data_IF_523189046963
#
_entry.id   IF_523189046963
#
_cell.length_a   1.000
_cell.length_b   1.000
_cell.length_c   1.000
_cell.angle_alpha   90.00
_cell.angle_beta   90.00
_cell.angle_gamma   90.00
#
_symmetry.space_group_name_H-M   'P 1'
#
loop_
_entity.id
_entity.type
_entity.pdbx_description
1 polymer ?
#
# COMPACT_ATOMS: atom_id res chain seq x y z
N UNK A 1 67.69 8.72 -0.09
CA UNK A 1 68.71 9.68 0.98
C UNK A 1 67.74 10.55 1.92
N UNK A 2 68.38 10.41 3.21
CA UNK A 2 67.87 11.24 4.45
C UNK A 2 66.50 11.03 4.95
N UNK A 3 66.50 10.34 5.97
CA UNK A 3 66.81 10.45 7.59
C UNK A 3 65.59 11.28 8.22
N UNK A 4 64.86 10.34 8.99
CA UNK A 4 64.69 9.76 10.22
C UNK A 4 64.43 10.95 11.03
N UNK A 5 63.47 11.18 12.03
CA UNK A 5 63.70 11.37 13.94
C UNK A 5 62.45 10.73 14.37
N UNK A 6 62.98 9.55 15.50
CA UNK A 6 62.87 9.17 16.46
C UNK A 6 61.92 10.09 17.78
N UNK A 7 61.64 9.39 18.24
CA UNK A 7 61.81 9.67 19.97
C UNK A 7 60.50 8.85 20.34
N UNK A 8 60.73 7.60 21.57
CA UNK A 8 59.88 7.18 22.34
C UNK A 8 59.63 7.37 23.36
N UNK A 9 58.80 6.98 24.11
CA UNK A 9 58.71 6.72 25.67
C UNK A 9 58.50 5.64 25.95
N UNK A 10 59.27 5.03 26.90
CA UNK A 10 59.22 3.40 27.11
C UNK A 10 59.27 3.78 29.08
N UNK A 11 58.28 2.39 29.20
CA UNK A 11 59.37 2.40 30.63
C UNK A 11 58.24 0.59 30.49
N UNK A 12 59.83 -0.20 30.85
CA UNK A 12 59.29 -1.43 31.36
C UNK A 12 60.12 -1.82 32.30
N UNK A 13 60.18 -3.18 32.97
CA UNK A 13 60.18 -3.65 34.43
C UNK A 13 59.13 -3.99 35.07
N UNK A 14 58.82 -4.97 35.96
CA UNK A 14 59.81 -6.52 35.96
C UNK A 14 58.97 -7.63 35.97
N UNK A 15 59.37 -8.69 35.69
CA UNK A 15 59.21 -10.22 35.99
C UNK A 15 58.93 -10.87 37.43
N UNK A 16 58.04 -11.20 37.76
CA UNK A 16 58.08 -12.00 39.04
C UNK A 16 57.68 -13.67 38.70
N UNK A 17 58.19 -14.72 39.40
CA UNK A 17 58.10 -16.24 39.03
C UNK A 17 57.33 -16.79 39.21
N UNK A 18 57.53 -17.73 38.54
CA UNK A 18 57.12 -19.45 39.08
C UNK A 18 57.17 -19.86 40.31
N UNK A 19 55.98 -20.45 41.32
CA UNK A 19 55.90 -21.52 42.08
C UNK A 19 55.16 -22.29 41.83
N UNK A 20 55.45 -23.58 41.40
CA UNK A 20 54.09 -24.93 41.42
C UNK A 20 53.88 -25.34 42.47
N UNK A 21 53.39 -25.56 43.64
CA UNK A 21 52.76 -26.65 44.75
C UNK A 21 51.19 -26.94 44.98
N UNK A 22 51.89 -28.84 44.12
CA UNK A 22 50.79 -29.65 44.32
C UNK A 22 50.41 -30.33 45.72
N UNK A 23 49.09 -30.69 46.03
CA UNK A 23 48.80 -31.27 46.96
C UNK A 23 47.85 -30.98 48.17
N UNK A 24 47.31 -31.12 49.67
CA UNK A 24 46.21 -32.42 49.00
C UNK A 24 44.75 -32.13 49.89
N UNK A 25 43.93 -32.41 49.01
CA UNK A 25 42.62 -33.57 49.70
C UNK A 25 42.03 -32.55 50.66
N UNK A 26 40.57 -32.16 50.61
CA UNK A 26 39.30 -32.63 51.07
C UNK A 26 38.69 -33.03 49.83
N UNK A 27 38.24 -33.70 49.92
CA UNK A 27 37.26 -35.21 49.04
C UNK A 27 35.69 -34.10 49.97
N UNK A 28 35.26 -33.26 49.87
CA UNK A 28 33.31 -32.91 49.70
C UNK A 28 32.82 -33.35 48.47
N UNK A 29 32.41 -34.44 48.49
CA UNK A 29 31.71 -35.37 47.57
C UNK A 29 30.15 -34.39 47.49
N UNK A 30 30.25 -33.17 46.73
CA UNK A 30 28.91 -32.45 46.53
C UNK A 30 28.70 -32.79 45.08
N UNK A 31 28.21 -34.35 44.76
CA UNK A 31 27.87 -34.28 43.66
C UNK A 31 26.86 -33.18 43.10
N UNK A 32 27.02 -32.14 43.02
CA UNK A 32 25.80 -31.66 42.01
C UNK A 32 25.45 -32.07 41.12
N UNK A 33 24.02 -32.62 40.69
CA UNK A 33 23.64 -32.84 40.15
C UNK A 33 23.50 -31.28 39.59
N UNK A 34 23.73 -30.96 38.66
CA UNK A 34 22.99 -29.76 37.46
C UNK A 34 21.73 -30.37 37.56
N UNK A 35 21.14 -30.53 37.84
CA UNK A 35 19.46 -30.24 37.94
C UNK A 35 18.99 -29.09 37.13
N UNK A 36 19.08 -29.18 35.66
CA UNK A 36 19.21 -28.24 34.98
C UNK A 36 17.35 -27.79 35.04
N UNK A 37 17.05 -26.78 36.04
CA UNK A 37 16.00 -26.67 36.98
C UNK A 37 15.40 -25.81 35.94
N UNK A 38 14.42 -26.27 34.88
CA UNK A 38 14.01 -25.17 33.52
C UNK A 38 13.36 -23.24 34.65
N UNK A 39 13.76 -22.81 34.00
CA UNK A 39 14.00 -21.21 34.83
C UNK A 39 12.14 -20.80 34.20
N UNK A 40 11.31 -20.01 35.29
CA UNK A 40 10.03 -19.87 34.98
C UNK A 40 10.58 -18.36 33.94
N UNK A 41 9.71 -18.39 33.00
CA UNK A 41 9.52 -17.47 32.05
C UNK A 41 9.19 -16.21 32.64
N UNK A 42 8.52 -16.15 33.80
CA UNK A 42 8.53 -14.65 34.58
C UNK A 42 9.85 -14.44 34.89
N UNK A 43 10.48 -15.07 35.12
CA UNK A 43 11.82 -15.03 35.88
C UNK A 43 12.97 -14.46 34.75
N UNK A 44 12.69 -15.13 33.89
CA UNK A 44 13.79 -14.45 32.22
C UNK A 44 13.05 -13.03 32.06
N UNK A 45 11.91 -12.84 31.68
CA UNK A 45 11.28 -11.75 30.03
C UNK A 45 10.89 -10.56 31.51
N UNK A 46 12.18 -9.89 31.70
CA UNK A 46 12.66 -8.87 32.46
C UNK A 46 11.66 -7.23 32.22
N UNK A 47 11.18 -7.36 30.91
CA UNK A 47 10.61 -6.20 30.18
C UNK A 47 9.28 -7.26 29.69
N UNK A 48 8.26 -6.36 29.79
CA UNK A 48 7.13 -7.28 29.35
C UNK A 48 5.91 -6.06 28.84
N UNK A 49 7.21 -4.91 28.71
CA UNK A 49 5.96 -3.70 27.63
C UNK A 49 7.18 -3.59 26.60
N UNK A 50 6.90 -4.21 25.55
CA UNK A 50 7.57 -4.20 24.55
C UNK A 50 7.52 -2.61 23.67
N UNK A 51 6.71 -1.74 24.02
CA UNK A 51 6.73 -0.30 23.48
C UNK A 51 6.06 -0.12 22.09
N UNK A 52 6.36 0.63 21.28
CA UNK A 52 5.65 0.41 20.04
C UNK A 52 6.27 -0.04 18.66
N UNK A 53 5.96 -0.96 18.58
CA UNK A 53 6.16 -1.86 17.41
C UNK A 53 4.86 -1.48 15.68
N UNK A 54 5.91 -1.79 14.85
CA UNK A 54 5.47 -0.88 13.70
C UNK A 54 3.89 -2.23 13.19
N UNK A 55 3.78 -2.98 13.90
CA UNK A 55 2.78 -3.91 13.04
C UNK A 55 2.37 -5.50 13.98
N UNK A 56 1.27 -5.63 14.24
CA UNK A 56 0.82 -6.88 14.80
C UNK A 56 0.95 -8.30 14.67
N UNK A 57 2.29 -8.40 14.33
CA UNK A 57 2.39 -9.23 13.28
C UNK A 57 3.38 -10.40 14.62
N UNK A 58 3.80 -11.68 14.27
CA UNK A 58 4.63 -12.42 15.59
C UNK A 58 6.16 -12.21 14.80
N UNK A 59 6.59 -11.71 13.73
CA UNK A 59 7.79 -11.54 13.76
C UNK A 59 8.32 -9.94 14.56
N UNK A 60 7.79 -8.85 13.89
CA UNK A 60 7.71 -7.79 14.79
C UNK A 60 7.77 -7.84 16.59
N UNK A 61 6.55 -8.81 17.19
CA UNK A 61 6.85 -9.24 18.55
C UNK A 61 8.45 -9.72 18.91
N UNK A 62 8.79 -10.65 18.44
CA UNK A 62 9.59 -11.57 18.47
C UNK A 62 10.94 -10.75 18.58
N UNK A 63 11.19 -10.07 17.78
CA UNK A 63 12.01 -8.95 17.33
C UNK A 63 12.34 -8.04 18.40
N UNK A 64 11.26 -7.48 18.88
CA UNK A 64 11.14 -6.70 19.80
C UNK A 64 11.33 -7.15 21.69
N UNK A 65 10.70 -8.29 21.80
CA UNK A 65 11.06 -9.11 22.46
C UNK A 65 12.55 -9.60 22.76
N UNK A 66 13.58 -10.06 21.74
CA UNK A 66 14.68 -10.34 21.95
C UNK A 66 15.23 -9.19 22.38
N UNK A 67 15.04 -8.29 21.55
CA UNK A 67 15.89 -6.69 21.97
C UNK A 67 15.62 -6.34 23.36
N UNK A 68 14.70 -6.08 24.06
CA UNK A 68 14.43 -6.08 25.37
C UNK A 68 15.34 -6.88 26.43
N UNK A 69 15.42 -8.41 26.10
CA UNK A 69 15.45 -9.58 26.86
C UNK A 69 16.54 -10.16 26.04
N UNK A 70 17.72 -9.68 25.96
CA UNK A 70 18.66 -10.37 24.67
C UNK A 70 19.34 -12.05 25.52
N UNK A 71 19.09 -12.15 26.19
CA UNK A 71 19.35 -13.77 26.48
C UNK A 71 18.24 -14.64 26.61
N UNK A 72 17.03 -14.02 26.05
CA UNK A 72 16.14 -15.14 25.93
C UNK A 72 15.96 -16.24 25.18
N UNK A 73 16.28 -17.19 24.80
CA UNK A 73 15.93 -18.27 24.39
C UNK A 73 14.33 -18.34 22.95
N UNK A 74 14.17 -17.40 21.75
CA UNK A 74 13.09 -17.31 21.41
C UNK A 74 12.27 -18.37 21.11
N UNK A 75 13.54 -19.62 20.60
CA UNK A 75 13.16 -20.83 20.47
C UNK A 75 12.60 -21.87 20.99
N UNK A 76 12.56 -21.66 22.00
CA UNK A 76 12.31 -22.41 23.26
C UNK A 76 10.39 -21.79 23.77
N UNK A 77 10.18 -20.98 22.96
CA UNK A 77 8.61 -20.09 23.50
C UNK A 77 7.68 -20.26 22.44
N UNK A 78 6.72 -20.10 22.52
CA UNK A 78 5.24 -20.48 22.25
C UNK A 78 4.76 -19.02 22.19
N UNK A 79 3.78 -18.04 21.37
CA UNK A 79 3.40 -17.19 21.14
C UNK A 79 1.69 -17.49 21.13
N UNK A 80 0.84 -16.58 21.57
CA UNK A 80 -0.46 -16.56 21.36
C UNK A 80 -0.90 -14.68 21.38
N UNK A 81 -1.27 -14.51 20.01
CA UNK A 81 -1.86 -13.31 19.96
C UNK A 81 -3.03 -12.84 20.56
N UNK A 82 -3.29 -12.03 21.25
CA UNK A 82 -5.24 -11.37 21.74
C UNK A 82 -5.15 -10.71 20.08
N UNK A 83 -6.29 -10.93 19.81
CA UNK A 83 -6.52 -10.52 18.41
C UNK A 83 -7.40 -9.52 18.93
N UNK A 84 -7.89 -9.25 19.71
CA UNK A 84 -8.89 -8.20 20.49
C UNK A 84 -7.53 -7.02 20.38
N UNK A 85 -6.87 -7.16 21.80
CA UNK A 85 -6.05 -6.47 22.91
C UNK A 85 -4.97 -6.50 21.83
N UNK A 86 -3.34 -5.46 22.20
CA UNK A 86 -2.45 -5.51 21.99
C UNK A 86 -1.36 -5.78 22.98
N UNK A 87 -1.70 -7.69 23.24
CA UNK A 87 -1.62 -7.91 23.83
C UNK A 87 -0.71 -9.35 23.56
N UNK A 88 -0.01 -10.18 24.08
CA UNK A 88 0.83 -11.43 23.20
C UNK A 88 0.96 -12.27 24.86
N UNK A 89 0.40 -13.83 24.70
CA UNK A 89 0.86 -14.48 25.93
C UNK A 89 1.86 -15.05 25.37
N UNK A 90 3.34 -15.50 26.31
CA UNK A 90 3.74 -15.80 25.88
C UNK A 90 4.26 -17.32 26.76
N UNK A 91 4.82 -18.52 26.35
CA UNK A 91 4.39 -19.48 26.89
C UNK A 91 5.74 -20.47 26.50
N UNK A 92 5.95 -20.91 27.48
CA UNK A 92 7.51 -22.33 27.43
C UNK A 92 6.66 -23.46 26.29
N UNK A 93 7.45 -23.34 25.15
CA UNK A 93 7.43 -24.22 24.19
C UNK A 93 7.24 -25.63 25.22
N UNK A 94 6.46 -27.27 24.45
CA UNK A 94 5.87 -28.43 25.33
C UNK A 94 7.40 -28.84 25.50
N UNK A 95 8.58 -28.78 24.45
CA UNK A 95 9.33 -29.49 24.40
C UNK A 95 10.28 -28.59 24.64
N UNK A 96 10.48 -27.32 25.68
CA UNK A 96 11.46 -26.62 26.75
C UNK A 96 12.23 -27.24 27.55
N UNK A 97 13.52 -27.49 27.34
CA UNK A 97 14.42 -28.09 27.88
C UNK A 97 15.07 -26.61 28.84
N UNK A 98 14.79 -25.65 28.60
CA UNK A 98 15.29 -24.23 29.45
C UNK A 98 14.12 -22.93 30.28
N UNK A 99 12.79 -23.83 29.46
CA UNK A 99 11.89 -22.67 30.81
C UNK A 99 10.40 -23.21 30.88
N UNK A 100 9.62 -22.89 31.43
CA UNK A 100 8.68 -23.10 32.46
C UNK A 100 7.41 -22.32 32.75
N UNK A 101 6.03 -22.53 32.69
CA UNK A 101 5.65 -21.16 32.84
C UNK A 101 4.66 -20.30 31.42
N UNK A 102 3.65 -19.36 31.78
CA UNK A 102 3.58 -18.06 31.06
C UNK A 102 3.63 -16.35 31.56
N UNK A 103 3.51 -15.59 30.23
CA UNK A 103 3.45 -14.28 30.68
C UNK A 103 2.66 -13.85 29.63
N UNK A 104 2.38 -12.73 30.26
CA UNK A 104 1.02 -11.29 29.32
C UNK A 104 2.48 -10.45 28.97
N UNK A 105 2.59 -10.03 27.78
CA UNK A 105 3.23 -9.17 27.57
C UNK A 105 2.24 -8.07 26.33
N UNK A 106 2.64 -6.96 26.67
CA UNK A 106 1.73 -5.39 26.27
C UNK A 106 2.75 -5.36 25.51
N UNK A 107 2.36 -4.45 24.37
CA UNK A 107 2.77 -3.23 23.36
C UNK A 107 1.86 -2.20 22.79
N UNK A 108 2.55 -1.44 22.01
CA UNK A 108 1.72 -0.56 21.09
C UNK A 108 2.07 -0.73 19.64
N UNK A 109 0.73 -0.28 18.80
CA UNK A 109 1.20 -0.54 16.84
C UNK A 109 1.20 0.91 17.20
N UNK A 110 2.40 0.95 16.42
CA UNK A 110 3.12 2.55 15.57
C UNK A 110 2.12 2.92 14.90
N UNK A 111 0.99 3.49 15.32
CA UNK A 111 0.57 4.28 14.73
C UNK A 111 0.59 5.19 13.45
N UNK A 112 0.83 4.68 12.46
CA UNK A 112 1.56 5.30 10.94
C UNK A 112 0.16 6.79 11.01
N UNK A 113 -0.82 6.92 11.44
CA UNK A 113 -1.36 8.30 12.10
C UNK A 113 -1.55 8.25 13.26
N UNK A 114 -1.18 9.39 13.87
CA UNK A 114 -2.31 10.29 15.08
C UNK A 114 -3.34 10.49 14.76
N UNK A 115 -4.28 9.55 15.38
CA UNK A 115 -5.61 9.55 15.69
C UNK A 115 -6.09 10.55 16.34
N UNK A 116 -6.56 11.71 15.96
CA UNK A 116 -7.56 12.46 17.10
C UNK A 116 -8.12 11.65 17.83
N UNK A 117 -8.15 11.95 19.72
CA UNK A 117 -8.52 10.89 20.54
C UNK A 117 -10.21 10.76 20.70
N UNK A 118 -10.61 9.62 20.34
CA UNK A 118 -11.89 9.61 20.25
C UNK A 118 -12.53 8.90 18.96
N UNK A 119 -11.82 9.07 17.40
CA UNK A 119 -12.42 8.54 16.44
C UNK A 119 -12.06 7.10 15.96
N UNK A 120 -12.80 6.28 15.94
CA UNK A 120 -12.62 5.02 15.38
C UNK A 120 -12.04 4.62 14.01
N UNK A 121 -10.64 3.83 14.17
CA UNK A 121 -10.32 3.28 12.74
C UNK A 121 -10.98 3.67 11.54
N UNK A 122 -12.41 3.13 11.48
CA UNK A 122 -13.32 3.28 10.03
C UNK A 122 -13.49 4.81 10.10
N UNK A 123 -13.87 5.73 11.12
CA UNK A 123 -14.35 6.66 10.97
C UNK A 123 -13.53 7.45 10.65
N UNK A 124 -12.40 7.47 10.50
CA UNK A 124 -11.23 8.05 10.48
C UNK A 124 -11.15 7.84 8.71
N UNK A 125 -10.89 6.62 8.46
CA UNK A 125 -10.64 5.74 7.02
C UNK A 125 -11.87 6.84 5.97
N UNK A 126 -13.23 6.89 6.63
CA UNK A 126 -14.46 7.33 5.73
C UNK A 126 -14.14 8.84 5.37
N UNK A 127 -14.10 9.54 6.57
CA UNK A 127 -13.44 11.39 6.81
C UNK A 127 -12.18 11.60 5.78
N UNK A 128 -11.40 10.66 5.65
CA UNK A 128 -10.14 10.79 5.36
C UNK A 128 -10.50 10.60 3.43
N UNK A 129 -11.56 9.62 2.96
CA UNK A 129 -11.69 9.33 1.78
C UNK A 129 -12.68 10.84 0.92
N UNK A 130 -13.20 11.34 2.34
CA UNK A 130 -14.28 12.20 1.83
C UNK A 130 -13.19 13.48 1.74
N UNK A 131 -12.56 13.98 2.35
CA UNK A 131 -11.47 14.94 2.35
C UNK A 131 -11.11 14.48 1.00
N UNK A 132 -10.52 13.73 0.13
CA UNK A 132 -10.18 13.14 -0.90
C UNK A 132 -10.81 13.47 -1.90
N UNK A 133 -12.09 13.26 -1.78
CA UNK A 133 -12.96 13.38 -2.55
C UNK A 133 -13.41 15.01 -3.03
N UNK A 134 -14.12 15.51 -1.77
CA UNK A 134 -13.64 17.22 -2.21
C UNK A 134 -12.64 17.93 -2.48
N UNK A 135 -11.64 17.54 -2.12
CA UNK A 135 -10.12 17.76 -2.76
C UNK A 135 -10.13 17.85 -4.53
N UNK A 136 -10.05 16.37 -4.84
CA UNK A 136 -10.07 16.60 -6.38
C UNK A 136 -11.21 16.95 -6.70
N UNK A 137 -12.77 16.96 -6.36
CA UNK A 137 -13.44 17.85 -6.93
C UNK A 137 -13.41 19.49 -7.06
N UNK A 138 -12.24 19.77 -6.00
CA UNK A 138 -11.60 21.18 -6.43
C UNK A 138 -10.92 21.14 -7.47
N UNK A 139 -10.14 20.42 -7.12
CA UNK A 139 -9.31 20.42 -8.29
C UNK A 139 -9.61 20.02 -9.77
N UNK A 140 -10.69 19.26 -10.20
CA UNK A 140 -11.57 19.20 -11.79
C UNK A 140 -11.77 20.93 -11.96
N UNK A 141 -12.65 21.48 -10.98
CA UNK A 141 -13.44 23.10 -11.01
C UNK A 141 -12.19 24.10 -10.97
N UNK A 142 -11.35 24.07 -10.68
CA UNK A 142 -10.47 25.46 -10.70
C UNK A 142 -9.65 24.74 -12.13
N UNK A 143 -9.22 23.76 -12.57
CA UNK A 143 -8.59 23.82 -13.93
C UNK A 143 -9.75 23.63 -15.05
N UNK A 144 -11.30 23.38 -14.66
CA UNK A 144 -12.37 23.94 -15.70
C UNK A 144 -12.55 25.28 -15.66
N UNK A 145 -12.71 26.05 -14.67
CA UNK A 145 -12.21 27.66 -14.33
C UNK A 145 -11.66 28.34 -15.49
N UNK A 146 -10.79 27.59 -15.85
CA UNK A 146 -9.64 28.34 -17.45
C UNK A 146 -10.50 28.08 -18.58
N UNK A 147 -11.78 27.23 -18.60
CA UNK A 147 -12.17 27.19 -20.36
C UNK A 147 -13.05 28.24 -20.04
N UNK A 148 -13.13 29.34 -20.72
CA UNK A 148 -14.12 29.99 -21.30
C UNK A 148 -14.95 29.60 -22.30
N UNK A 149 -16.75 29.06 -21.54
CA UNK A 149 -17.74 28.38 -21.71
C UNK A 149 -18.40 29.58 -23.06
N UNK A 150 -18.43 31.01 -22.91
CA UNK A 150 -19.06 31.87 -23.69
C UNK A 150 -18.16 32.01 -25.27
N UNK A 151 -16.95 31.86 -25.01
CA UNK A 151 -16.32 32.17 -26.93
C UNK A 151 -15.97 30.66 -26.98
N UNK A 152 -16.72 29.67 -27.40
CA UNK A 152 -16.49 28.31 -27.92
C UNK A 152 -15.48 27.42 -27.01
N UNK A 153 -15.55 27.46 -26.01
CA UNK A 153 -14.71 26.76 -24.89
C UNK A 153 -12.97 26.69 -25.22
N UNK A 154 -12.82 28.03 -25.73
CA UNK A 154 -11.39 28.74 -25.45
C UNK A 154 -10.57 28.74 -24.16
N UNK A 155 -9.59 28.49 -24.21
CA UNK A 155 -8.44 28.10 -23.05
C UNK A 155 -7.87 29.70 -22.68
N UNK A 156 -8.16 30.13 -21.48
CA UNK A 156 -7.57 31.47 -20.69
C UNK A 156 -5.89 31.30 -20.54
N UNK A 157 -5.01 30.85 -21.49
CA UNK A 157 -3.76 30.75 -21.46
C UNK A 157 -2.91 30.98 -20.01
N UNK A 158 -3.11 32.46 -19.32
CA UNK A 158 -2.62 32.51 -18.39
C UNK A 158 -3.21 32.34 -17.37
N UNK A 159 -4.41 32.11 -17.24
CA UNK A 159 -4.84 31.84 -16.13
C UNK A 159 -4.76 30.29 -16.16
N UNK A 160 -4.95 29.39 -16.94
CA UNK A 160 -4.54 27.91 -17.12
C UNK A 160 -2.99 28.20 -16.54
N UNK A 161 -1.73 28.36 -17.01
CA UNK A 161 -0.72 28.12 -16.86
C UNK A 161 -0.50 28.21 -14.92
N UNK A 162 -0.83 29.43 -14.66
CA UNK A 162 -1.02 29.44 -12.64
C UNK A 162 -1.57 28.66 -12.33
N UNK A 163 -3.15 28.01 -12.76
CA UNK A 163 -3.84 27.05 -12.59
C UNK A 163 -2.99 25.64 -11.87
N UNK A 164 -2.72 25.22 -13.39
CA UNK A 164 -2.34 24.20 -13.84
C UNK A 164 -1.18 23.44 -13.03
N UNK A 165 0.01 24.08 -12.95
CA UNK A 165 1.09 23.20 -11.87
C UNK A 165 0.34 23.15 -10.69
N UNK A 166 0.06 24.22 -10.02
CA UNK A 166 -0.59 23.75 -8.46
C UNK A 166 -1.65 22.74 -8.87
N UNK A 167 -2.46 22.46 -9.27
CA UNK A 167 -3.41 21.31 -9.65
C UNK A 167 -2.57 20.19 -9.91
N UNK A 168 -1.62 19.85 -10.93
CA UNK A 168 -0.56 18.89 -10.92
C UNK A 168 0.25 18.20 -9.66
N UNK A 169 0.33 18.99 -8.91
CA UNK A 169 1.52 19.09 -7.52
C UNK A 169 0.26 18.27 -6.99
N UNK A 170 -0.89 18.94 -6.95
CA UNK A 170 -1.55 18.49 -5.48
C UNK A 170 -2.15 17.22 -5.72
N UNK A 171 -2.34 16.84 -7.33
CA UNK A 171 -2.57 15.39 -7.72
C UNK A 171 -1.91 14.44 -7.35
N UNK A 172 -0.67 14.82 -7.94
CA UNK A 172 0.45 13.69 -7.11
C UNK A 172 0.58 13.64 -5.34
N UNK A 173 0.08 14.63 -4.99
CA UNK A 173 -0.32 14.47 -3.24
C UNK A 173 -1.39 13.54 -3.04
N UNK A 174 -2.16 13.88 -4.08
CA UNK A 174 -3.86 12.86 -3.48
C UNK A 174 -3.47 11.17 -4.16
N UNK A 175 -3.06 11.19 -4.76
CA UNK A 175 -1.65 9.62 -5.59
C UNK A 175 -1.27 9.12 -4.52
N UNK A 176 -0.31 9.33 -3.52
CA UNK A 176 0.31 9.10 -2.34
C UNK A 176 -1.13 9.04 -1.16
N UNK A 177 -1.69 9.75 -1.02
CA UNK A 177 -2.75 9.89 0.28
C UNK A 177 -3.79 8.89 0.11
N UNK A 178 -4.14 8.65 -1.34
CA UNK A 178 -4.85 7.26 -1.37
C UNK A 178 -4.31 6.24 -1.52
N UNK A 179 -2.64 5.87 -2.30
CA UNK A 179 -1.89 4.59 -2.19
C UNK A 179 -1.68 4.33 -0.14
N UNK A 180 -1.73 5.66 0.12
CA UNK A 180 -1.73 4.85 1.78
C UNK A 180 -2.80 4.21 2.33
N UNK A 181 -4.05 4.85 1.81
CA UNK A 181 -5.51 4.31 2.67
C UNK A 181 -5.46 3.17 1.87
N UNK A 182 -5.43 2.58 0.88
CA UNK A 182 -4.98 1.43 0.18
C UNK A 182 -4.63 0.30 0.79
N UNK A 183 -2.84 0.45 1.72
CA UNK A 183 -2.25 -0.02 2.52
C UNK A 183 -3.23 0.02 3.98
N UNK A 184 -3.92 1.01 3.87
CA UNK A 184 -4.31 0.87 5.65
C UNK A 184 -5.69 -0.09 5.60
N UNK A 185 -6.27 -0.63 4.77
CA UNK A 185 -6.97 -1.81 4.42
C UNK A 185 -6.83 -2.94 4.90
N UNK A 186 -5.10 -2.92 5.43
CA UNK A 186 -5.20 -4.27 6.08
C UNK A 186 -5.17 -4.42 7.15
N UNK A 187 -5.77 -3.56 7.79
CA UNK A 187 -5.84 -3.22 9.45
C UNK A 187 -7.04 -3.45 10.25
N UNK A 188 -8.15 -3.80 8.81
CA UNK A 188 -9.77 -3.70 8.75
C UNK A 188 -9.92 -5.09 9.14
N UNK A 189 -10.92 -5.75 9.96
CA UNK A 189 -11.78 -7.28 9.05
C UNK A 189 -12.12 -7.42 8.05
N UNK A 190 -12.32 -8.51 7.70
CA UNK A 190 -12.56 -8.65 6.11
C UNK A 190 -14.18 -8.12 5.49
N UNK A 191 -15.01 -7.96 6.67
CA UNK A 191 -16.03 -7.73 6.00
C UNK A 191 -16.45 -5.90 6.15
N UNK A 192 -15.72 -5.18 7.21
CA UNK A 192 -15.34 -4.18 7.34
C UNK A 192 -14.19 -3.12 6.15
N UNK A 193 -13.12 -4.26 6.05
CA UNK A 193 -12.19 -4.34 4.76
C UNK A 193 -13.07 -3.98 3.50
N UNK A 194 -13.92 -4.88 3.11
CA UNK A 194 -15.12 -5.08 1.82
C UNK A 194 -15.29 -3.99 1.42
N UNK A 195 -15.90 -3.12 2.66
CA UNK A 195 -16.94 -1.87 2.61
C UNK A 195 -16.15 -0.53 1.83
N UNK A 196 -15.18 -0.83 3.01
CA UNK A 196 -14.18 0.33 2.68
C UNK A 196 -13.46 0.25 1.53
N UNK A 197 -13.55 -0.91 1.16
CA UNK A 197 -12.52 -1.28 -0.84
C UNK A 197 -13.27 -0.63 -1.72
N UNK A 198 -14.68 -0.69 -1.40
CA UNK A 198 -15.31 -0.67 -2.66
C UNK A 198 -15.56 1.01 -3.10
N UNK A 199 -15.70 1.65 -1.57
CA UNK A 199 -15.38 3.12 -1.43
C UNK A 199 -14.00 3.50 -1.71
N UNK A 200 -13.32 3.06 -1.18
CA UNK A 200 -11.59 3.78 -1.86
C UNK A 200 -11.81 3.31 -3.52
N UNK A 201 -11.97 2.11 -4.29
CA UNK A 201 -12.51 1.70 -5.45
C UNK A 201 -13.23 3.38 -6.66
N UNK A 202 -14.22 3.39 -5.88
CA UNK A 202 -14.94 4.69 -6.44
C UNK A 202 -14.20 6.31 -6.16
N UNK A 203 -13.41 6.68 -5.02
CA UNK A 203 -12.38 7.74 -5.24
C UNK A 203 -10.76 7.56 -5.94
N UNK A 204 -10.53 6.20 -6.12
CA UNK A 204 -9.56 5.90 -7.15
C UNK A 204 -10.00 6.47 -9.01
N UNK A 205 -11.14 5.91 -8.65
CA UNK A 205 -11.96 6.18 -9.91
C UNK A 205 -11.95 7.60 -10.54
N UNK A 206 -12.35 8.05 -9.20
CA UNK A 206 -12.99 9.84 -9.46
C UNK A 206 -11.38 10.66 -9.67
N UNK A 207 -10.71 10.49 -9.22
CA UNK A 207 -9.32 10.74 -9.08
C UNK A 207 -8.41 10.62 -10.72
N UNK A 208 -8.72 8.94 -11.24
CA UNK A 208 -8.48 9.26 -12.34
C UNK A 208 -8.96 10.07 -13.56
N UNK A 209 -10.56 10.33 -13.86
CA UNK A 209 -11.17 10.45 -14.64
C UNK A 209 -10.94 12.02 -14.39
N UNK A 210 -10.65 12.69 -13.00
CA UNK A 210 -10.26 13.81 -13.01
C UNK A 210 -9.22 14.52 -13.73
N UNK A 211 -7.81 13.61 -13.28
CA UNK A 211 -6.41 13.56 -13.72
C UNK A 211 -6.74 13.68 -15.50
N UNK A 212 -7.63 12.86 -16.00
CA UNK A 212 -7.22 12.79 -17.62
C UNK A 212 -8.35 13.92 -18.15
N UNK A 213 -9.22 14.10 -17.29
CA UNK A 213 -9.64 15.55 -17.85
C UNK A 213 -8.81 17.27 -17.74
N UNK A 214 -8.24 17.11 -16.75
CA UNK A 214 -6.86 17.66 -16.40
C UNK A 214 -5.73 18.17 -17.43
N UNK A 215 -5.53 16.32 -17.96
CA UNK A 215 -4.49 16.39 -19.15
C UNK A 215 -5.05 16.86 -20.40
N UNK A 216 -6.46 16.67 -20.92
CA UNK A 216 -7.45 16.57 -21.90
C UNK A 216 -7.05 18.40 -22.31
N UNK A 217 -7.36 19.11 -21.10
CA UNK A 217 -7.46 20.82 -21.13
C UNK A 217 -5.84 21.38 -21.02
N UNK A 218 -4.81 20.40 -20.50
CA UNK A 218 -3.59 20.73 -21.12
C UNK A 218 -3.11 20.85 -22.27
N UNK A 219 -3.55 19.95 -22.50
CA UNK A 219 -3.09 19.67 -24.27
C UNK A 219 -3.96 20.76 -25.39
N UNK A 220 -5.08 20.77 -24.55
CA UNK A 220 -5.66 21.94 -25.76
C UNK A 220 -5.58 23.33 -25.28
N UNK A 221 -4.51 23.75 -24.28
CA UNK A 221 -3.93 25.16 -23.89
C UNK A 221 -2.31 25.14 -24.62
N UNK A 222 -1.94 23.94 -24.98
CA UNK A 222 -0.56 23.98 -25.50
C UNK A 222 -0.77 24.31 -27.50
N UNK A 223 -1.70 23.96 -27.52
CA UNK A 223 -1.91 24.02 -29.32
C UNK A 223 -3.04 24.46 -29.95
N UNK A 224 -3.70 25.26 -29.58
CA UNK A 224 -5.03 25.90 -30.18
C UNK A 224 -5.51 26.34 -31.65
N UNK A 225 -4.31 26.04 -32.47
CA UNK A 225 -4.18 25.94 -34.07
C UNK A 225 -4.12 24.60 -34.73
N UNK A 226 -3.14 23.85 -34.02
CA UNK A 226 -3.11 22.50 -34.68
C UNK A 226 -3.75 20.93 -33.90
N UNK A 227 -4.68 21.01 -34.81
CA UNK A 227 -5.18 19.67 -34.01
C UNK A 227 -4.15 18.72 -34.52
N UNK A 228 -3.78 18.06 -33.56
CA UNK A 228 -2.75 17.62 -33.17
C UNK A 228 -2.84 16.55 -31.99
N UNK A 229 -3.27 16.89 -31.89
CA UNK A 229 -4.62 15.66 -30.73
C UNK A 229 -4.75 14.52 -31.16
N UNK A 230 -4.77 13.29 -30.25
CA UNK A 230 -5.50 12.33 -31.00
C UNK A 230 -7.15 13.30 -30.89
N UNK A 231 -7.97 13.50 -32.08
CA UNK A 231 -8.85 14.06 -32.50
C UNK A 231 -10.11 13.36 -31.59
N UNK A 232 -10.80 13.45 -30.57
CA UNK A 232 -11.88 12.99 -29.52
C UNK A 232 -12.46 12.67 -30.67
N UNK A 233 -12.26 10.80 -30.75
CA UNK A 233 -12.71 10.48 -31.41
C UNK A 233 -14.50 10.70 -32.07
N UNK A 234 -14.71 10.75 -33.02
CA UNK A 234 -15.95 11.20 -33.81
C UNK A 234 -17.21 10.49 -33.24
N UNK A 235 -17.19 9.30 -33.17
CA UNK A 235 -17.58 7.99 -32.18
C UNK A 235 -18.43 8.37 -30.85
N UNK A 236 -17.25 9.21 -30.08
CA UNK A 236 -18.24 9.61 -28.87
C UNK A 236 -19.54 10.50 -29.37
N UNK A 237 -19.30 11.57 -29.78
CA UNK A 237 -20.36 11.92 -29.92
C UNK A 237 -21.86 11.95 -30.62
N UNK A 238 -21.68 10.35 -31.33
CA UNK A 238 -22.66 9.98 -31.83
C UNK A 238 -23.89 9.62 -31.06
N UNK A 239 -25.23 10.06 -31.47
CA UNK A 239 -26.30 9.61 -31.04
C UNK A 239 -26.47 7.92 -31.09
N UNK A 240 -25.91 7.57 -32.53
CA UNK A 240 -26.56 6.24 -32.79
C UNK A 240 -25.72 5.52 -31.29
N UNK A 241 -27.40 5.10 -30.47
CA UNK A 241 -27.21 3.78 -29.90
C UNK A 241 -27.05 2.18 -30.40
N UNK A 242 -25.88 1.76 -30.92
CA UNK A 242 -25.51 0.36 -31.67
C UNK A 242 -24.21 -0.72 -31.12
N UNK A 243 -24.38 -2.10 -31.26
CA UNK A 243 -23.04 -2.77 -30.97
C UNK A 243 -21.78 -2.15 -31.94
N UNK A 244 -22.06 -1.76 -33.06
CA UNK A 244 -20.60 -1.36 -33.62
C UNK A 244 -20.47 0.28 -33.25
N UNK A 245 -20.87 1.19 -32.99
CA UNK A 245 -20.61 2.26 -32.51
C UNK A 245 -20.36 2.31 -30.73
N UNK A 246 -20.82 1.06 -30.30
CA UNK A 246 -20.63 0.67 -29.10
C UNK A 246 -18.71 0.40 -28.89
N UNK A 247 -18.65 -0.38 -30.01
CA UNK A 247 -17.36 -1.29 -30.03
C UNK A 247 -16.22 -0.28 -30.71
N UNK A 248 -16.67 0.74 -31.44
CA UNK A 248 -15.58 1.82 -31.63
C UNK A 248 -15.56 2.43 -31.01
N UNK A 249 -16.45 3.16 -29.75
CA UNK A 249 -15.79 3.85 -29.02
C UNK A 249 -15.65 2.86 -27.72
N UNK A 250 -15.78 1.98 -27.67
CA UNK A 250 -14.71 1.55 -26.53
C UNK A 250 -12.78 0.82 -27.00
N UNK A 251 -13.03 0.96 -28.34
CA UNK A 251 -11.25 0.41 -28.76
C UNK A 251 -11.05 1.96 -28.38
N UNK A 252 -11.64 3.35 -29.27
CA UNK A 252 -10.94 4.55 -29.02
C UNK A 252 -10.69 4.75 -27.53
N UNK A 253 -11.73 4.49 -26.73
CA UNK A 253 -11.41 4.45 -24.93
C UNK A 253 -10.17 4.15 -24.75
N UNK A 254 -10.00 2.33 -24.96
CA UNK A 254 -8.91 1.69 -24.77
C UNK A 254 -7.73 2.16 -24.80
N UNK A 255 -7.53 2.67 -26.05
CA UNK A 255 -5.94 3.17 -26.45
C UNK A 255 -5.79 4.32 -25.77
N UNK A 256 -6.72 4.97 -25.29
CA UNK A 256 -6.76 6.22 -24.28
C UNK A 256 -6.12 5.34 -23.13
N UNK A 257 -6.97 4.61 -22.49
CA UNK A 257 -6.80 4.02 -20.94
C UNK A 257 -5.96 2.42 -20.71
N UNK A 258 -5.88 2.32 -21.71
CA UNK A 258 -4.89 0.62 -21.82
C UNK A 258 -3.41 0.63 -20.40
N UNK A 259 -3.33 1.72 -20.44
CA UNK A 259 -1.55 2.29 -19.51
C UNK A 259 -2.35 2.73 -18.02
N UNK A 260 -3.20 3.02 -17.41
CA UNK A 260 -3.66 2.98 -16.35
C UNK A 260 -4.18 2.07 -15.50
N UNK A 261 -4.42 1.16 -15.63
CA UNK A 261 -4.53 0.08 -14.48
C UNK A 261 -3.39 -0.56 -14.12
N UNK A 262 -3.41 -1.12 -13.11
CA UNK A 262 -2.10 -1.93 -11.89
C UNK A 262 -2.43 -3.26 -11.70
N UNK A 263 -1.86 -4.22 -11.32
CA UNK A 263 -2.08 -5.63 -10.94
C UNK A 263 -2.65 -5.82 -10.06
N UNK A 264 -2.88 -5.07 -9.07
CA UNK A 264 -3.84 -5.38 -7.69
C UNK A 264 -5.39 -4.46 -8.39
N UNK A 265 -5.87 -4.27 -9.83
CA UNK A 265 -7.39 -4.29 -9.70
C UNK A 265 -7.95 -5.33 -10.44
N UNK A 266 -8.98 -6.23 -10.38
CA UNK A 266 -9.83 -7.28 -11.65
C UNK A 266 -10.46 -6.80 -12.38
N UNK A 267 -10.62 -7.85 -13.24
CA UNK A 267 -10.87 -7.59 -14.42
C UNK A 267 -12.58 -6.74 -14.70
N UNK A 268 -13.55 -7.21 -13.29
CA UNK A 268 -14.24 -6.60 -12.83
C UNK A 268 -14.48 -4.92 -12.23
N UNK A 269 -12.90 -5.04 -11.69
CA UNK A 269 -12.80 -2.45 -11.58
C UNK A 269 -12.59 -2.24 -12.90
N UNK A 270 -11.66 -2.73 -13.96
CA UNK A 270 -11.66 -2.59 -15.40
C UNK A 270 -13.08 -1.99 -15.87
N UNK A 271 -13.99 -3.06 -15.77
CA UNK A 271 -15.10 -2.85 -16.82
C UNK A 271 -15.72 -1.95 -15.83
N UNK A 272 -16.00 -2.25 -14.80
CA UNK A 272 -16.63 -0.92 -13.99
C UNK A 272 -16.21 0.56 -14.31
N UNK A 273 -14.69 0.32 -14.67
CA UNK A 273 -14.42 1.70 -14.65
C UNK A 273 -14.67 2.27 -16.43
N UNK A 274 -14.79 1.76 -17.10
CA UNK A 274 -15.05 1.74 -18.32
C UNK A 274 -16.37 2.22 -18.50
N UNK A 275 -17.14 1.55 -17.89
CA UNK A 275 -18.65 1.73 -17.71
C UNK A 275 -19.39 2.74 -17.06
N UNK A 276 -18.24 3.67 -16.16
CA UNK A 276 -18.46 4.87 -15.74
C UNK A 276 -17.80 5.97 -15.92
N UNK A 277 -17.01 5.57 -17.04
CA UNK A 277 -16.27 6.41 -17.89
C UNK A 277 -17.07 7.56 -18.69
N UNK A 278 -16.66 8.91 -18.35
CA UNK A 278 -17.72 9.82 -19.30
C UNK A 278 -17.99 9.76 -20.50
N UNK A 279 -16.89 9.68 -21.39
CA UNK A 279 -16.83 9.15 -23.10
C UNK A 279 -17.95 7.51 -23.34
N UNK A 280 -17.89 6.84 -22.15
CA UNK A 280 -18.33 5.41 -22.74
C UNK A 280 -19.64 5.08 -21.66
N UNK A 281 -19.99 5.93 -20.78
CA UNK A 281 -21.02 6.00 -20.12
C UNK A 281 -22.51 5.56 -20.56
N UNK A 282 -22.99 6.22 -21.52
CA UNK A 282 -23.91 5.79 -22.15
C UNK A 282 -24.43 4.56 -23.17
N UNK A 283 -23.12 4.17 -23.63
CA UNK A 283 -23.14 2.49 -24.08
C UNK A 283 -22.63 1.50 -22.85
N UNK A 284 -22.51 1.67 -21.48
CA UNK A 284 -22.36 1.02 -20.24
C UNK A 284 -23.25 -0.36 -20.01
N UNK A 285 -24.33 -0.39 -20.83
CA UNK A 285 -25.21 -1.74 -20.97
C UNK A 285 -24.83 -2.52 -22.05
N UNK A 286 -24.56 -2.30 -23.39
CA UNK A 286 -23.91 -3.08 -24.50
C UNK A 286 -22.49 -3.78 -23.59
N UNK A 287 -21.74 -3.30 -22.62
CA UNK A 287 -20.32 -4.29 -22.32
C UNK A 287 -20.44 -5.09 -20.86
N UNK A 288 -20.34 -6.36 -21.44
CA UNK A 288 -19.67 -7.32 -20.06
C UNK A 288 -18.46 -7.80 -20.63
N UNK A 289 -18.55 -8.43 -19.61
CA UNK A 289 -17.02 -9.50 -19.38
C UNK A 289 -17.56 -10.42 -20.15
N UNK A 290 -16.20 -11.02 -21.17
CA UNK A 290 -16.61 -12.23 -22.03
C UNK A 290 -16.69 -13.17 -20.56
N UNK A 291 -17.18 -15.15 -21.06
CA UNK A 291 -17.11 -15.84 -19.93
C UNK A 291 -15.48 -16.57 -20.12
N UNK A 292 -15.01 -16.00 -21.04
CA UNK A 292 -13.38 -16.38 -21.24
C UNK A 292 -12.47 -15.80 -20.58
N UNK A 293 -12.95 -14.35 -19.86
CA UNK A 293 -12.05 -13.62 -18.67
C UNK A 293 -12.50 -13.52 -17.80
N UNK A 294 -12.10 -14.26 -16.78
CA UNK A 294 -12.53 -14.30 -14.94
C UNK A 294 -12.22 -13.54 -14.98
N UNK A 295 -13.75 -12.63 -14.05
CA UNK A 295 -14.13 -11.67 -13.68
C UNK A 295 -12.77 -10.74 -12.29
N UNK A 296 -12.30 -12.31 -11.51
CA UNK A 296 -11.43 -11.78 -10.65
C UNK A 296 -10.00 -11.92 -11.01
N UNK A 297 -9.54 -12.04 -12.30
CA UNK A 297 -7.98 -11.83 -13.52
C UNK A 297 -7.70 -10.70 -12.84
N UNK A 298 -6.44 -10.52 -13.61
CA UNK A 298 -5.57 -9.29 -13.00
C UNK A 298 -5.20 -8.82 -14.13
N UNK A 299 -5.24 -7.25 -14.31
CA UNK A 299 -4.46 -6.17 -15.12
C UNK A 299 -3.12 -6.96 -15.35
N UNK A 300 -2.33 -7.72 -16.36
CA UNK A 300 -0.55 -8.14 -16.86
C UNK A 300 -0.19 -7.56 -18.22
N UNK A 301 0.74 -7.19 -18.34
CA UNK A 301 1.55 -7.16 -19.55
C UNK A 301 1.55 -8.22 -20.84
N UNK A 302 0.50 -8.33 -21.48
CA UNK A 302 1.04 -9.65 -22.33
C UNK A 302 -0.37 -10.51 -21.77
N UNK A 303 -1.10 -10.35 -20.97
CA UNK A 303 -2.27 -10.50 -20.51
C UNK A 303 -3.64 -10.05 -21.00
N UNK A 304 -4.59 -10.46 -21.89
CA UNK A 304 -5.92 -10.30 -23.08
C UNK A 304 -7.13 -10.29 -21.90
N UNK A 305 -7.84 -9.22 -21.82
CA UNK A 305 -9.08 -9.32 -21.33
C UNK A 305 -10.52 -9.23 -22.55
N UNK A 306 -11.23 -9.98 -22.58
CA UNK A 306 -12.08 -9.92 -23.73
C UNK A 306 -13.37 -9.48 -23.25
N UNK A 307 -13.59 -8.35 -23.74
CA UNK A 307 -14.96 -7.60 -23.66
C UNK A 307 -16.21 -8.19 -24.44
N UNK A 308 -17.63 -8.50 -24.36
CA UNK A 308 -18.54 -8.31 -25.24
C UNK A 308 -19.14 -6.96 -25.28
N UNK A 309 -19.37 -6.30 -26.59
CA UNK A 309 -20.12 -5.63 -26.78
C UNK A 309 -21.43 -6.35 -27.24
N UNK A 310 -22.79 -6.14 -26.96
CA UNK A 310 -24.15 -6.70 -27.53
C UNK A 310 -25.22 -5.39 -27.37
N UNK A 311 -25.83 -5.60 -28.85
CA UNK A 311 -27.07 -4.39 -28.79
C UNK A 311 -28.04 -5.51 -29.51
N UNK A 312 -29.16 -5.45 -28.79
CA UNK A 312 -30.13 -6.66 -29.39
C UNK A 312 -29.49 -8.01 -30.21
N UNK A 313 -29.54 -8.52 -31.24
CA UNK A 313 -29.12 -10.11 -31.63
C UNK A 313 -27.17 -9.65 -32.07
N UNK A 314 -27.21 -8.19 -32.14
CA UNK A 314 -25.24 -8.26 -32.58
C UNK A 314 -24.67 -8.50 -31.48
N UNK A 315 -23.28 -8.91 -31.26
CA UNK A 315 -22.53 -9.32 -30.49
C UNK A 315 -21.50 -9.10 -31.07
N UNK A 316 -20.04 -8.61 -30.56
CA UNK A 316 -18.76 -8.07 -30.58
C UNK A 316 -17.81 -8.07 -30.06
N UNK A 317 -16.40 -9.11 -30.41
CA UNK A 317 -15.53 -9.20 -28.97
C UNK A 317 -15.01 -8.18 -29.32
N UNK A 318 -14.43 -7.45 -28.43
CA UNK A 318 -12.68 -6.57 -27.91
C UNK A 318 -12.31 -7.26 -27.20
N UNK A 319 -10.99 -7.52 -27.63
CA UNK A 319 -9.65 -8.12 -27.14
C UNK A 319 -8.70 -6.64 -26.53
N UNK A 320 -8.85 -6.59 -25.64
CA UNK A 320 -8.22 -5.87 -24.34
C UNK A 320 -7.06 -5.96 -24.33
N UNK A 321 -6.06 -5.35 -24.97
CA UNK A 321 -4.48 -5.94 -24.02
C UNK A 321 -4.14 -4.60 -23.48
N UNK A 322 -3.40 -5.03 -22.61
CA UNK A 322 -2.63 -3.95 -21.43
C UNK A 322 -1.57 -3.42 -22.17
N UNK A 323 -1.10 -2.72 -21.98
CA UNK A 323 -0.37 -1.67 -21.98
C UNK A 323 0.58 -1.89 -21.00
N UNK A 324 1.54 -0.91 -20.56
CA UNK A 324 2.23 -0.70 -19.18
C UNK A 324 1.55 -1.04 -17.97
N UNK A 325 1.66 -1.76 -17.52
CA UNK A 325 1.03 -2.37 -16.00
C UNK A 325 1.56 -1.79 -15.15
N UNK A 326 0.92 -0.45 -14.30
CA UNK A 326 2.02 -0.43 -12.90
C UNK A 326 1.79 -1.24 -11.92
#
# INVERSE_FOLDING_TARGET
MKKISLIPIGSSLSSIAFLPLLAAKCVDTNSQSKENTKQSIHSVIKTTELGELPRKDLDSIKSALSVKNPNLKIDELTFKIDEKENKVIVKANENSTLYTGEIVINYSIKSQNELAPGLDNKTYFESKLKELTEKISNAKKDVQSTVDINSGAKINKEKFNMIYYGVTIKMEEYSKEISNLEKSLEIFDEKVRRDLSNLLLKLSNMYRNTKLEIENIAEKSENPNHSNAPVRPSVFDSDTLDAQTAWNALQALWDIIKNYFYKGQTYEDVIEFIKNHDYYKKFAPFISLSPQSHKNEHPESGKRMTIIVKYGKKSISFNANFGTVK
#
